data_IF_412780991723
#
_entry.id   IF_412780991723
#
_cell.length_a   1.000
_cell.length_b   1.000
_cell.length_c   1.000
_cell.angle_alpha   90.00
_cell.angle_beta   90.00
_cell.angle_gamma   90.00
#
_symmetry.space_group_name_H-M   'P 1'
#
loop_
_entity.id
_entity.type
_entity.pdbx_description
1 polymer ?
#
# COMPACT_ATOMS: atom_id res chain seq x y z
N UNK A 1 -19.44 -20.15 26.58
CA UNK A 1 -18.80 -19.22 25.45
C UNK A 1 -20.37 -18.38 24.92
N UNK A 2 -20.77 -17.02 25.42
CA UNK A 2 -21.75 -16.64 24.64
C UNK A 2 -21.55 -16.32 23.62
N UNK A 3 -22.66 -16.89 22.05
CA UNK A 3 -22.39 -16.72 20.81
C UNK A 3 -22.04 -15.31 20.75
N UNK A 4 -22.94 -14.50 21.32
CA UNK A 4 -23.00 -13.10 21.34
C UNK A 4 -21.16 -12.31 20.83
N UNK A 5 -20.47 -12.88 22.12
CA UNK A 5 -18.91 -12.26 22.14
C UNK A 5 -17.91 -13.24 20.93
N UNK A 6 -18.42 -13.82 20.23
CA UNK A 6 -17.66 -14.40 18.51
C UNK A 6 -17.96 -13.45 17.57
N UNK A 7 -19.17 -13.25 17.48
CA UNK A 7 -20.01 -12.36 16.36
C UNK A 7 -19.41 -11.26 16.45
N UNK A 8 -18.73 -10.26 17.48
CA UNK A 8 -18.29 -9.11 17.44
C UNK A 8 -16.56 -9.09 16.82
N UNK A 9 -16.08 -10.35 17.15
CA UNK A 9 -14.72 -10.14 16.66
C UNK A 9 -14.70 -11.09 14.97
N UNK A 10 -15.64 -11.65 14.48
CA UNK A 10 -15.92 -11.62 13.21
C UNK A 10 -15.64 -10.61 12.14
N UNK A 11 -16.26 -9.86 13.22
CA UNK A 11 -16.47 -8.12 12.08
C UNK A 11 -15.38 -7.30 11.86
N UNK A 12 -14.27 -7.58 12.35
CA UNK A 12 -12.96 -7.17 12.07
C UNK A 12 -11.96 -7.92 10.71
N UNK A 13 -12.48 -8.93 10.80
CA UNK A 13 -11.78 -10.02 9.61
C UNK A 13 -12.83 -9.87 8.20
N UNK A 14 -13.83 -9.83 8.63
CA UNK A 14 -14.82 -9.54 7.27
C UNK A 14 -14.37 -7.45 6.61
N UNK A 15 -13.96 -6.90 7.38
CA UNK A 15 -13.68 -5.07 7.92
C UNK A 15 -12.83 -5.43 6.30
N UNK A 16 -11.84 -6.59 6.09
CA UNK A 16 -10.89 -6.18 5.15
C UNK A 16 -11.43 -6.39 3.62
N UNK A 17 -11.66 -7.51 3.98
CA UNK A 17 -12.60 -8.19 2.56
C UNK A 17 -13.67 -7.51 2.13
N UNK A 18 -14.79 -6.37 2.93
CA UNK A 18 -15.60 -5.38 2.79
C UNK A 18 -14.49 -4.15 1.99
N UNK A 19 -13.61 -3.53 2.84
CA UNK A 19 -13.07 -3.01 2.57
C UNK A 19 -12.00 -2.87 1.31
N UNK A 20 -11.55 -4.27 1.11
CA UNK A 20 -11.18 -4.46 -0.91
C UNK A 20 -11.97 -4.27 -1.20
N UNK A 21 -13.60 -4.43 -1.29
CA UNK A 21 -14.38 -4.29 -2.29
C UNK A 21 -14.94 -3.18 -2.62
N UNK A 22 -14.65 -2.40 -1.14
CA UNK A 22 -15.48 -1.32 -0.87
C UNK A 22 -14.39 -0.06 -1.66
N UNK A 23 -13.16 -0.10 -1.44
CA UNK A 23 -11.97 0.40 -2.34
C UNK A 23 -12.00 0.25 -3.88
N UNK A 24 -12.48 -0.85 -4.24
CA UNK A 24 -12.31 -1.16 -5.83
C UNK A 24 -13.45 0.01 -5.96
N UNK A 25 -14.67 0.27 -5.73
CA UNK A 25 -16.11 1.01 -5.66
C UNK A 25 -15.78 2.50 -5.94
N UNK A 26 -14.44 2.97 -5.22
CA UNK A 26 -14.63 4.41 -5.06
C UNK A 26 -14.12 5.38 -6.01
N UNK A 27 -13.93 4.92 -7.65
CA UNK A 27 -13.77 5.34 -8.53
C UNK A 27 -12.19 5.48 -8.85
N UNK A 28 -11.56 5.74 -8.07
CA UNK A 28 -9.98 6.68 -8.34
C UNK A 28 -8.82 5.45 -8.78
N UNK A 29 -9.06 3.95 -8.87
CA UNK A 29 -8.25 2.99 -9.79
C UNK A 29 -8.19 2.83 -11.05
N UNK A 30 -7.81 2.87 -11.82
CA UNK A 30 -7.72 2.18 -13.53
C UNK A 30 -8.37 0.81 -12.91
N UNK A 31 -9.36 0.12 -14.16
CA UNK A 31 -10.41 -1.35 -14.07
C UNK A 31 -9.02 -2.23 -13.72
N UNK A 32 -9.57 -3.14 -12.83
CA UNK A 32 -8.47 -4.10 -12.62
C UNK A 32 -8.51 -5.23 -14.34
N UNK A 33 -7.31 -5.76 -14.57
CA UNK A 33 -7.54 -6.16 -15.45
C UNK A 33 -8.38 -7.54 -15.45
N UNK A 34 -8.98 -8.20 -16.45
CA UNK A 34 -10.14 -9.26 -16.06
C UNK A 34 -8.95 -10.56 -16.72
N UNK A 35 -8.11 -11.07 -15.43
CA UNK A 35 -7.18 -11.98 -15.92
C UNK A 35 -7.86 -13.75 -15.34
N UNK A 36 -8.22 -14.49 -16.47
CA UNK A 36 -8.87 -15.68 -16.07
C UNK A 36 -7.94 -16.94 -16.20
N UNK A 37 -7.83 -17.96 -15.55
CA UNK A 37 -7.69 -19.08 -15.53
C UNK A 37 -7.79 -19.94 -17.22
N UNK A 38 -7.04 -20.36 -17.76
CA UNK A 38 -7.45 -21.66 -18.88
C UNK A 38 -8.53 -22.40 -17.70
N UNK A 39 -9.53 -22.92 -18.87
CA UNK A 39 -10.38 -24.06 -18.65
C UNK A 39 -9.52 -25.10 -17.83
N UNK A 40 -8.46 -25.85 -18.28
CA UNK A 40 -7.63 -27.14 -17.53
C UNK A 40 -7.01 -26.66 -16.36
N UNK A 41 -6.82 -25.46 -16.52
CA UNK A 41 -6.07 -24.67 -14.86
C UNK A 41 -7.09 -24.72 -13.55
N UNK A 42 -7.90 -24.65 -14.18
CA UNK A 42 -9.21 -23.93 -13.45
C UNK A 42 -9.77 -25.12 -12.46
N UNK A 43 -10.44 -26.30 -13.72
CA UNK A 43 -10.46 -27.49 -13.53
C UNK A 43 -9.74 -27.98 -12.27
N UNK A 44 -8.01 -28.14 -12.47
CA UNK A 44 -7.28 -28.83 -11.97
C UNK A 44 -7.29 -28.14 -10.75
N UNK A 45 -7.64 -26.74 -10.18
CA UNK A 45 -7.82 -26.00 -8.80
C UNK A 45 -8.65 -26.48 -8.57
N UNK A 46 -9.81 -26.52 -9.13
CA UNK A 46 -11.02 -26.82 -8.47
C UNK A 46 -11.02 -28.52 -7.90
N UNK A 47 -10.76 -29.42 -8.75
CA UNK A 47 -10.32 -30.64 -8.29
C UNK A 47 -9.63 -30.87 -7.25
N UNK A 48 -7.94 -30.09 -6.72
CA UNK A 48 -7.74 -30.21 -5.56
C UNK A 48 -8.58 -29.18 -4.63
N UNK A 49 -8.98 -28.07 -4.73
CA UNK A 49 -9.60 -27.95 -3.62
C UNK A 49 -10.83 -28.40 -3.54
N UNK A 50 -11.48 -28.90 -4.10
CA UNK A 50 -12.58 -30.07 -3.60
C UNK A 50 -11.97 -31.50 -2.87
N UNK A 51 -10.85 -31.95 -3.20
CA UNK A 51 -10.42 -32.77 -2.20
C UNK A 51 -10.09 -32.34 -1.00
N UNK A 52 -9.05 -31.54 -0.86
CA UNK A 52 -8.86 -30.71 0.91
C UNK A 52 -10.35 -30.38 1.70
N UNK A 53 -10.98 -29.41 0.69
CA UNK A 53 -12.49 -29.28 1.13
C UNK A 53 -12.94 -30.11 1.57
N UNK A 54 -13.52 -31.35 1.25
CA UNK A 54 -14.25 -32.27 1.61
C UNK A 54 -13.53 -33.23 2.98
N UNK A 55 -12.34 -33.01 2.52
CA UNK A 55 -11.22 -33.77 3.88
C UNK A 55 -11.30 -32.95 5.14
N UNK A 56 -11.35 -31.63 4.70
CA UNK A 56 -11.44 -30.75 6.01
C UNK A 56 -12.68 -30.65 6.51
N UNK A 57 -13.81 -30.99 5.91
CA UNK A 57 -15.57 -31.09 6.09
C UNK A 57 -16.27 -31.91 5.42
N UNK A 58 -15.50 -33.37 5.93
CA UNK A 58 -16.33 -34.81 5.86
C UNK A 58 -17.77 -34.65 5.92
N UNK A 59 -18.86 -33.60 6.73
CA UNK A 59 -20.13 -33.67 6.83
C UNK A 59 -21.19 -33.05 5.78
N UNK A 60 -19.85 -32.11 5.11
CA UNK A 60 -20.62 -32.03 3.43
C UNK A 60 -20.80 -32.58 2.34
N UNK A 61 -20.32 -33.80 2.45
CA UNK A 61 -20.64 -34.61 1.34
C UNK A 61 -21.87 -34.72 0.77
N UNK A 62 -22.95 -34.33 1.33
CA UNK A 62 -24.13 -34.31 1.09
C UNK A 62 -25.24 -32.61 0.42
N UNK A 63 -24.28 -32.13 0.43
CA UNK A 63 -24.85 -30.72 -0.08
C UNK A 63 -23.97 -30.05 -1.59
N UNK A 64 -25.00 -29.66 -2.68
CA UNK A 64 -24.67 -29.32 -3.91
C UNK A 64 -23.80 -27.90 -3.51
N UNK A 65 -23.41 -26.82 -2.64
CA UNK A 65 -22.67 -26.28 -1.96
C UNK A 65 -21.22 -26.39 -2.03
N UNK A 66 -20.64 -27.36 -1.81
CA UNK A 66 -19.24 -28.01 -2.04
C UNK A 66 -18.51 -27.46 -4.17
N UNK A 67 -19.65 -28.07 -4.66
CA UNK A 67 -18.94 -27.18 -6.16
C UNK A 67 -18.84 -25.85 -6.46
N UNK A 68 -19.94 -25.12 -5.80
CA UNK A 68 -20.15 -23.74 -6.02
C UNK A 68 -18.79 -23.50 -5.07
N UNK A 69 -18.25 -23.43 -3.74
CA UNK A 69 -17.10 -23.08 -2.99
C UNK A 69 -15.53 -23.43 -4.16
N UNK A 70 -15.55 -24.13 -4.71
CA UNK A 70 -14.30 -24.95 -5.64
C UNK A 70 -14.09 -23.14 -6.67
N UNK A 71 -15.45 -23.09 -7.51
CA UNK A 71 -15.78 -22.15 -8.32
C UNK A 71 -15.33 -20.29 -7.75
N UNK A 72 -16.16 -20.37 -6.30
CA UNK A 72 -15.60 -19.34 -5.14
C UNK A 72 -14.08 -19.33 -5.51
N UNK A 73 -13.45 -20.03 -5.10
CA UNK A 73 -12.16 -20.58 -4.96
C UNK A 73 -11.35 -19.91 -6.19
N UNK A 74 -11.56 -20.37 -7.04
CA UNK A 74 -10.68 -20.07 -8.47
C UNK A 74 -10.85 -18.79 -9.06
N UNK A 75 -12.30 -18.12 -8.58
CA UNK A 75 -12.71 -16.60 -8.65
C UNK A 75 -11.57 -15.67 -7.93
N UNK A 76 -11.91 -16.01 -6.57
CA UNK A 76 -11.01 -15.67 -5.61
C UNK A 76 -9.42 -15.41 -6.55
N UNK A 77 -8.99 -16.76 -6.67
CA UNK A 77 -7.49 -16.95 -7.22
C UNK A 77 -7.25 -15.82 -8.36
N UNK A 78 -8.21 -15.76 -9.58
CA UNK A 78 -8.20 -14.66 -10.16
C UNK A 78 -8.25 -13.30 -9.99
N UNK A 79 -8.99 -13.18 -9.10
CA UNK A 79 -9.09 -11.88 -8.45
C UNK A 79 -8.18 -11.29 -7.82
N UNK A 80 -7.11 -12.25 -6.98
CA UNK A 80 -6.56 -11.60 -6.52
C UNK A 80 -5.03 -11.85 -7.41
N UNK A 81 -4.77 -12.36 -8.29
CA UNK A 81 -3.94 -12.24 -9.46
C UNK A 81 -3.99 -11.14 -10.34
N UNK A 82 -5.26 -10.67 -10.71
CA UNK A 82 -5.87 -9.19 -11.34
C UNK A 82 -5.41 -8.20 -10.32
N UNK A 83 -5.22 -8.24 -9.31
CA UNK A 83 -5.02 -7.39 -8.18
C UNK A 83 -3.47 -6.85 -7.98
N UNK A 84 -2.48 -7.92 -8.11
CA UNK A 84 -1.09 -8.63 -8.47
C UNK A 84 -0.96 -7.87 -8.99
N UNK A 85 -1.27 -8.05 -10.52
CA UNK A 85 -0.93 -7.40 -11.79
C UNK A 85 -1.02 -6.04 -11.66
N UNK A 86 -1.93 -5.35 -11.53
CA UNK A 86 -2.24 -3.98 -11.28
C UNK A 86 -1.26 -3.38 -10.13
N UNK A 87 -1.26 -4.26 -9.04
CA UNK A 87 -0.29 -2.98 -8.26
C UNK A 87 1.18 -3.14 -8.62
N UNK A 88 2.03 -4.57 -9.30
CA UNK A 88 2.96 -4.53 -9.44
C UNK A 88 3.26 -3.86 -10.96
N UNK A 89 2.04 -3.47 -11.41
CA UNK A 89 2.54 -2.62 -12.78
C UNK A 89 2.91 -1.20 -11.55
N UNK A 90 1.87 -0.25 -10.94
CA UNK A 90 2.09 0.41 -10.54
C UNK A 90 3.23 0.39 -9.40
N UNK A 91 3.45 -0.37 -8.69
CA UNK A 91 4.80 -0.09 -7.57
C UNK A 91 5.75 -0.10 -8.14
N UNK A 92 6.07 -0.55 -8.86
CA UNK A 92 7.44 -0.34 -9.38
C UNK A 92 8.06 1.02 -9.78
N UNK A 93 7.60 1.56 -10.59
CA UNK A 93 7.85 2.78 -11.51
C UNK A 93 7.49 3.97 -10.30
N UNK A 94 6.38 4.10 -9.84
CA UNK A 94 5.68 4.88 -8.58
C UNK A 94 6.66 5.38 -7.65
N UNK A 95 6.79 4.35 -6.42
CA UNK A 95 7.79 4.37 -5.60
C UNK A 95 9.24 5.44 -5.68
N UNK A 96 9.97 4.35 -5.98
CA UNK A 96 11.20 5.18 -6.60
C UNK A 96 11.46 6.70 -7.58
N UNK A 97 10.47 6.76 -8.32
CA UNK A 97 10.17 7.94 -9.06
C UNK A 97 9.82 9.01 -7.96
N UNK A 98 8.92 8.52 -7.02
CA UNK A 98 8.43 9.59 -6.26
C UNK A 98 9.50 10.12 -5.04
N UNK A 99 10.10 8.92 -4.54
CA UNK A 99 11.61 9.43 -3.84
C UNK A 99 12.41 10.22 -4.02
N UNK A 100 12.53 9.89 -5.84
CA UNK A 100 13.50 10.74 -6.22
C UNK A 100 13.00 12.48 -6.91
N UNK A 101 11.65 12.58 -6.69
CA UNK A 101 11.33 13.50 -7.11
C UNK A 101 10.88 14.76 -5.43
N UNK A 102 10.71 13.81 -4.48
CA UNK A 102 10.60 14.52 -3.17
C UNK A 102 11.86 14.84 -2.93
N UNK A 103 12.59 13.98 -3.02
CA UNK A 103 14.44 14.25 -2.74
C UNK A 103 14.82 15.30 -3.57
N UNK A 104 14.58 15.86 -4.89
CA UNK A 104 14.37 17.02 -5.34
C UNK A 104 14.26 17.94 -5.20
N UNK A 105 12.70 18.37 -4.68
CA UNK A 105 12.43 19.22 -4.00
C UNK A 105 12.60 19.75 -2.98
N UNK A 106 13.06 18.50 -1.97
CA UNK A 106 13.51 19.11 -0.71
C UNK A 106 15.20 19.86 -1.09
N UNK A 107 16.12 18.95 -2.01
CA UNK A 107 17.40 19.76 -2.29
C UNK A 107 16.80 21.26 -2.92
N UNK A 108 16.10 21.22 -3.82
CA UNK A 108 15.57 22.92 -4.11
C UNK A 108 15.39 23.51 -2.88
N UNK A 109 14.63 23.25 -2.18
CA UNK A 109 14.39 23.78 -0.69
C UNK A 109 15.55 24.18 -0.40
N UNK A 110 16.33 23.26 0.04
CA UNK A 110 17.30 23.41 0.76
C UNK A 110 18.64 24.48 0.25
N UNK A 111 18.81 24.60 -1.21
CA UNK A 111 19.51 25.50 -1.87
C UNK A 111 18.99 26.55 -1.94
N UNK A 112 17.42 26.86 -1.74
CA UNK A 112 16.71 28.26 -1.62
C UNK A 112 17.01 28.94 -0.15
N UNK A 113 17.17 27.81 0.87
CA UNK A 113 17.65 28.45 2.22
C UNK A 113 19.27 28.98 2.32
N UNK A 114 19.58 28.33 1.63
CA UNK A 114 21.37 28.86 1.20
C UNK A 114 22.07 30.05 0.60
N UNK A 115 21.20 29.86 -0.45
CA UNK A 115 21.17 31.41 -1.14
C UNK A 115 20.78 32.55 -0.36
N UNK A 116 19.53 32.06 0.36
CA UNK A 116 19.10 33.40 0.94
C UNK A 116 19.39 33.98 2.48
N UNK A 117 20.38 32.54 2.90
CA UNK A 117 21.56 32.78 4.16
C UNK A 117 22.80 33.56 3.07
N UNK A 118 23.40 33.56 2.07
CA UNK A 118 24.20 33.80 1.77
C UNK A 118 24.40 35.26 1.01
N UNK A 119 23.46 35.58 0.52
CA UNK A 119 23.18 36.40 -0.39
C UNK A 119 23.07 38.21 0.95
N UNK A 120 23.44 39.09 0.33
CA UNK A 120 23.67 40.10 1.05
C UNK A 120 21.89 41.01 1.01
N UNK A 121 21.09 41.99 2.01
CA UNK A 121 20.23 42.43 1.89
C UNK A 121 19.37 42.87 0.91
N UNK A 122 20.42 43.89 0.38
CA UNK A 122 20.21 44.19 -1.05
C UNK A 122 19.67 43.41 -2.16
N UNK A 123 20.87 42.70 -2.40
CA UNK A 123 20.55 41.56 -3.90
C UNK A 123 19.06 40.57 -3.22
N UNK A 124 19.50 40.31 -1.91
CA UNK A 124 18.09 39.35 -2.08
C UNK A 124 16.78 40.22 -1.67
N UNK A 125 16.78 41.47 -1.12
CA UNK A 125 15.69 42.38 -1.49
C UNK A 125 15.51 42.36 -3.14
N UNK A 126 16.18 42.67 -3.99
CA UNK A 126 15.48 43.08 -5.66
C UNK A 126 15.05 41.85 -5.99
N UNK A 127 15.43 40.57 -5.97
CA UNK A 127 15.29 39.18 -5.69
C UNK A 127 13.78 39.12 -6.23
N UNK A 128 13.51 39.57 -4.37
CA UNK A 128 12.39 39.33 -4.29
C UNK A 128 10.88 40.49 -4.12
N UNK A 129 11.52 41.58 -4.62
CA UNK A 129 10.55 42.40 -5.94
C UNK A 129 10.24 42.06 -6.94
N UNK A 130 11.18 41.05 -7.94
CA UNK A 130 10.75 40.23 -9.11
C UNK A 130 9.82 39.51 -8.92
N UNK A 131 10.19 38.89 -7.62
CA UNK A 131 9.24 37.26 -7.25
C UNK A 131 7.90 37.86 -7.15
N UNK A 132 7.83 38.99 -6.08
CA UNK A 132 6.43 39.30 -5.58
C UNK A 132 5.81 40.17 -7.19
N UNK A 133 6.24 41.09 -7.62
CA UNK A 133 5.86 41.49 -8.86
C UNK A 133 4.88 40.37 -9.99
N UNK A 134 5.79 39.36 -10.30
CA UNK A 134 5.17 38.12 -11.10
C UNK A 134 3.60 37.67 -10.09
N UNK A 135 4.24 37.37 -9.30
CA UNK A 135 2.81 36.49 -8.29
C UNK A 135 1.80 37.45 -8.57
N UNK A 136 2.31 38.95 -8.24
CA UNK A 136 0.83 39.84 -8.21
C UNK A 136 0.34 39.96 -9.54
N UNK A 137 1.12 39.82 -10.84
CA UNK A 137 0.41 39.52 -12.24
C UNK A 137 -0.19 38.50 -12.50
N UNK A 138 0.26 37.46 -11.91
CA UNK A 138 -0.29 35.85 -12.10
C UNK A 138 -1.77 35.63 -11.42
N UNK A 139 -1.09 35.94 -9.92
CA UNK A 139 -2.33 35.98 -9.33
C UNK A 139 -3.11 37.38 -8.18
N UNK A 140 -3.46 38.26 -9.37
CA UNK A 140 -3.92 39.95 -8.78
C UNK A 140 -4.40 39.98 -7.56
N UNK A 141 -5.35 38.68 -6.88
CA UNK A 141 -6.05 38.83 -5.63
C UNK A 141 -5.21 38.86 -4.68
N UNK A 142 -4.05 38.11 -4.56
CA UNK A 142 -2.92 38.25 -3.53
C UNK A 142 -2.79 39.49 -2.98
N UNK A 143 -2.95 39.68 -1.58
CA UNK A 143 -2.50 40.99 -0.71
C UNK A 143 -0.81 40.70 -0.60
N UNK A 144 0.28 41.27 -1.36
CA UNK A 144 1.43 41.13 -1.12
C UNK A 144 1.71 42.81 -1.09
N UNK A 145 2.81 42.61 -0.13
CA UNK A 145 3.09 44.27 0.24
C UNK A 145 3.50 44.83 -1.12
N UNK A 146 3.34 46.14 -1.38
CA UNK A 146 3.40 46.72 -2.18
C UNK A 146 4.36 46.85 -3.09
N UNK A 147 4.62 46.74 -4.43
CA UNK A 147 5.37 46.98 -5.08
C UNK A 147 6.91 47.99 -4.50
N UNK A 148 7.81 47.79 -3.58
CA UNK A 148 8.70 48.81 -2.91
C UNK A 148 9.88 48.77 -4.30
N UNK A 149 9.66 49.20 -5.32
CA UNK A 149 10.41 49.31 -6.43
C UNK A 149 11.49 50.31 -6.40
N UNK A 150 10.87 51.45 -5.85
CA UNK A 150 11.51 52.75 -5.73
C UNK A 150 12.15 52.96 -4.43
N UNK A 151 12.06 52.18 -3.53
CA UNK A 151 13.14 52.31 -2.18
C UNK A 151 13.82 51.37 -1.98
N UNK A 152 14.75 50.85 -2.03
CA UNK A 152 15.79 50.48 -1.69
C UNK A 152 16.21 50.11 -0.77
N UNK A 153 16.25 50.95 0.05
CA UNK A 153 16.41 50.75 1.58
C UNK A 153 14.97 49.75 2.54
N UNK A 154 13.95 50.17 1.60
CA UNK A 154 13.07 49.24 1.98
C UNK A 154 12.86 48.10 1.84
N UNK A 155 13.42 47.57 0.51
CA UNK A 155 13.48 46.45 -0.01
C UNK A 155 14.83 45.54 0.63
N UNK A 156 15.42 46.05 1.63
CA UNK A 156 16.50 45.60 1.97
C UNK A 156 16.45 45.18 3.72
N UNK A 157 15.42 46.12 3.64
CA UNK A 157 14.65 45.44 5.77
C UNK A 157 13.61 44.52 5.14
N UNK A 158 13.13 44.73 4.12
CA UNK A 158 12.34 43.41 3.96
C UNK A 158 12.66 42.79 4.06
N UNK A 159 13.91 42.15 3.36
CA UNK A 159 14.67 40.70 2.91
C UNK A 159 16.01 40.49 4.06
N UNK A 160 16.09 41.47 4.68
CA UNK A 160 16.92 41.19 6.08
C UNK A 160 15.31 40.59 7.07
N UNK A 161 14.42 41.31 7.20
CA UNK A 161 13.53 40.55 8.01
C UNK A 161 12.71 39.06 7.91
N UNK A 162 12.53 38.66 6.32
CA UNK A 162 12.45 37.63 6.03
C UNK A 162 13.68 36.75 5.70
N UNK A 163 14.93 36.96 6.16
CA UNK A 163 16.36 36.51 6.40
C UNK A 163 16.35 35.70 7.57
N UNK A 164 15.77 36.80 8.75
CA UNK A 164 15.80 36.18 10.27
C UNK A 164 14.50 35.63 10.51
N UNK A 165 13.25 35.79 9.87
CA UNK A 165 12.04 34.95 10.48
C UNK A 165 12.03 34.12 9.47
N UNK A 166 11.62 34.00 8.10
CA UNK A 166 11.21 33.23 7.30
C UNK A 166 12.25 32.09 7.01
N UNK A 167 13.48 32.36 6.85
CA UNK A 167 14.94 31.21 6.89
C UNK A 167 14.77 30.50 8.04
N UNK A 168 14.01 30.25 9.14
CA UNK A 168 14.52 29.18 10.63
C UNK A 168 13.45 28.67 9.97
N UNK A 169 11.90 29.34 9.60
CA UNK A 169 10.54 28.92 9.50
C UNK A 169 10.88 27.98 8.26
N UNK A 170 11.83 28.31 7.23
CA UNK A 170 11.84 27.46 6.34
C UNK A 170 13.13 26.10 6.27
N UNK A 171 13.72 26.42 6.82
CA UNK A 171 14.61 25.19 7.52
C UNK A 171 13.80 24.37 8.80
N UNK A 172 13.02 24.61 9.10
CA UNK A 172 12.49 24.06 10.25
C UNK A 172 11.32 23.28 9.27
N UNK A 173 10.68 23.66 8.43
CA UNK A 173 9.72 22.99 6.93
C UNK A 173 10.66 21.95 6.10
N UNK A 174 11.86 22.17 6.13
CA UNK A 174 12.81 21.42 5.21
C UNK A 174 12.64 20.13 6.00
N UNK A 175 13.67 20.58 7.28
CA UNK A 175 13.46 19.04 8.08
C UNK A 175 12.56 18.79 8.19
N UNK A 176 11.03 19.20 8.31
CA UNK A 176 9.95 18.34 8.64
C UNK A 176 9.93 17.38 7.66
N UNK A 177 9.65 18.05 6.61
CA UNK A 177 9.54 17.49 5.33
C UNK A 177 10.56 16.32 5.10
N UNK A 178 11.98 16.08 5.25
CA UNK A 178 12.84 15.62 5.48
C UNK A 178 12.60 14.00 6.10
N UNK A 179 11.71 14.31 7.37
CA UNK A 179 11.71 13.66 8.24
C UNK A 179 10.42 12.43 7.46
N UNK A 180 9.41 13.57 7.31
CA UNK A 180 8.00 12.76 6.41
C UNK A 180 8.49 11.91 5.39
N UNK A 181 9.85 12.36 4.46
CA UNK A 181 10.13 11.71 3.06
C UNK A 181 10.79 10.40 3.69
N UNK A 182 11.84 10.23 5.26
CA UNK A 182 12.31 8.97 5.80
C UNK A 182 11.65 8.32 5.93
N UNK A 183 9.75 8.69 6.77
CA UNK A 183 8.94 8.18 7.67
C UNK A 183 7.66 7.72 6.44
N UNK A 184 7.96 8.03 5.28
CA UNK A 184 6.89 7.53 4.39
C UNK A 184 6.64 6.40 4.54
N UNK A 185 5.22 6.28 4.77
CA UNK A 185 4.73 4.45 5.08
C UNK A 185 5.08 3.74 3.72
N UNK A 186 6.36 3.37 4.03
CA UNK A 186 6.64 2.07 3.37
C UNK A 186 5.05 1.19 3.67
N UNK A 187 4.04 1.09 2.94
CA UNK A 187 2.97 -0.63 3.05
C UNK A 187 3.75 -1.26 3.82
N UNK A 188 3.28 -1.83 4.87
CA UNK A 188 3.84 -2.69 5.52
C UNK A 188 4.83 -3.55 4.56
N UNK A 189 6.41 -3.67 4.96
CA UNK A 189 7.09 -3.50 4.08
C UNK A 189 7.25 -5.17 3.47
N UNK A 190 6.71 -6.26 4.31
CA UNK A 190 6.14 -7.55 4.24
C UNK A 190 4.97 -7.69 3.13
N UNK A 191 4.32 -6.82 3.53
CA UNK A 191 2.91 -6.80 2.08
C UNK A 191 3.63 -6.12 0.76
N UNK A 192 4.47 -4.94 0.89
CA UNK A 192 4.86 -4.48 0.04
C UNK A 192 5.66 -5.39 -1.15
N UNK A 193 5.76 -6.69 -0.80
CA UNK A 193 6.04 -7.84 -1.93
C UNK A 193 4.87 -8.65 -2.35
N UNK A 194 4.03 -8.65 -3.63
CA UNK A 194 3.16 -9.37 -3.90
C UNK A 194 2.85 -10.82 -3.48
N UNK A 195 4.24 -11.33 -3.70
CA UNK A 195 4.45 -12.74 -3.57
C UNK A 195 3.65 -13.10 -1.76
N UNK A 196 4.40 -12.09 -0.55
CA UNK A 196 4.08 -12.78 0.60
C UNK A 196 2.54 -12.45 0.99
N UNK A 197 2.13 -11.09 0.17
CA UNK A 197 0.38 -10.81 0.41
C UNK A 197 -0.13 -11.84 -0.66
N UNK A 198 -0.22 -12.76 -1.59
CA UNK A 198 -0.86 -13.76 -2.13
C UNK A 198 -0.52 -14.86 -0.97
N UNK A 199 0.43 -14.70 -0.64
CA UNK A 199 0.97 -16.53 0.39
C UNK A 199 0.03 -16.08 1.44
N UNK A 200 0.05 -14.44 1.97
CA UNK A 200 -0.59 -14.15 3.24
C UNK A 200 -2.24 -14.28 3.01
N UNK A 201 -2.73 -14.17 2.18
CA UNK A 201 -4.17 -14.17 1.67
C UNK A 201 -4.71 -15.30 1.65
N UNK A 202 -4.08 -16.33 0.71
CA UNK A 202 -4.01 -17.85 0.34
C UNK A 202 -3.96 -18.36 1.85
N UNK A 203 -3.22 -17.84 2.86
CA UNK A 203 -3.13 -18.72 4.46
C UNK A 203 -4.77 -18.21 5.08
N UNK A 204 -5.06 -17.05 4.90
CA UNK A 204 -6.14 -16.60 5.72
C UNK A 204 -7.58 -17.34 5.21
N UNK A 205 -7.72 -17.65 3.77
CA UNK A 205 -9.10 -17.95 3.24
C UNK A 205 -8.75 -19.26 3.44
N UNK A 206 -7.82 -20.46 3.08
CA UNK A 206 -7.55 -21.27 3.38
C UNK A 206 -8.03 -22.03 5.04
N UNK A 207 -7.38 -21.25 5.52
CA UNK A 207 -7.79 -21.77 7.17
C UNK A 207 -9.22 -20.78 7.63
N UNK A 208 -9.89 -20.13 7.15
CA UNK A 208 -11.29 -19.80 7.31
C UNK A 208 -12.34 -20.92 6.98
N UNK A 209 -11.83 -21.66 6.00
CA UNK A 209 -12.31 -22.81 5.62
C UNK A 209 -11.94 -24.21 5.88
N UNK A 210 -11.35 -24.06 7.38
CA UNK A 210 -10.91 -25.03 8.33
C UNK A 210 -9.83 -26.42 7.27
N UNK A 211 -9.15 -25.61 5.60
CA UNK A 211 -8.78 -26.35 5.23
C UNK A 211 -6.95 -25.82 5.27
N UNK A 212 -6.32 -27.13 5.58
CA UNK A 212 -4.88 -26.64 6.52
C UNK A 212 -3.96 -26.66 5.49
N UNK A 213 -3.53 -25.73 6.05
CA UNK A 213 -2.64 -24.36 4.95
C UNK A 213 -1.06 -25.57 5.05
N UNK A 214 -0.05 -25.54 4.37
CA UNK A 214 0.56 -26.54 3.40
C UNK A 214 1.74 -25.16 3.20
N UNK A 215 2.72 -25.37 3.77
CA UNK A 215 3.58 -24.78 2.76
C UNK A 215 4.69 -25.19 1.64
N UNK A 216 4.09 -26.74 1.10
CA UNK A 216 4.81 -27.34 0.20
C UNK A 216 4.64 -26.49 -0.89
N UNK A 217 5.31 -26.70 -1.77
CA UNK A 217 5.19 -26.54 -3.68
C UNK A 217 4.19 -27.07 -4.22
N UNK A 218 4.11 -28.72 -3.70
CA UNK A 218 3.28 -29.44 -4.53
C UNK A 218 1.47 -29.81 -3.51
N UNK A 219 1.75 -28.84 -2.54
CA UNK A 219 0.55 -28.22 -1.58
C UNK A 219 -0.85 -27.91 -2.46
N UNK A 220 -2.09 -27.56 -1.76
CA UNK A 220 -3.18 -26.75 -2.45
C UNK A 220 -2.56 -25.25 -2.37
N UNK A 221 -2.29 -24.63 -1.31
CA UNK A 221 -1.39 -23.28 -1.37
C UNK A 221 -0.32 -23.13 -2.13
N UNK A 222 0.69 -24.10 -2.25
CA UNK A 222 2.17 -24.16 -3.20
C UNK A 222 1.38 -23.86 -4.67
N UNK A 223 0.29 -25.10 -5.62
CA UNK A 223 -0.03 -24.74 -6.32
C UNK A 223 -1.10 -23.60 -6.62
N UNK A 224 -1.77 -23.08 -6.01
CA UNK A 224 -2.52 -22.24 -5.69
C UNK A 224 -1.89 -20.38 -6.13
N UNK A 225 -1.18 -20.45 -5.32
CA UNK A 225 0.51 -19.44 -4.88
C UNK A 225 1.17 -19.74 -6.51
N UNK A 226 1.54 -20.34 -7.31
CA UNK A 226 2.55 -20.60 -8.62
C UNK A 226 1.22 -20.05 -9.39
N UNK A 227 -0.25 -20.25 -9.82
CA UNK A 227 -0.90 -19.99 -10.26
C UNK A 227 -1.09 -18.98 -10.59
N UNK A 228 -1.43 -18.27 -9.66
CA UNK A 228 -2.05 -16.54 -9.42
C UNK A 228 -0.90 -16.02 -9.61
N UNK A 229 0.61 -15.92 -9.27
CA UNK A 229 1.92 -15.31 -9.56
C UNK A 229 2.31 -15.77 -11.13
N UNK A 230 1.86 -16.45 -11.59
CA UNK A 230 1.86 -16.91 -13.24
C UNK A 230 0.98 -15.95 -13.59
N UNK A 231 -0.91 -16.41 -13.47
CA UNK A 231 -1.40 -15.65 -14.14
C UNK A 231 -0.98 -14.13 -14.25
N UNK A 232 -0.84 -13.85 -13.31
CA UNK A 232 -0.23 -12.26 -12.55
C UNK A 232 0.57 -11.95 -13.92
N UNK A 233 1.87 -12.90 -14.31
CA UNK A 233 2.75 -12.38 -15.51
C UNK A 233 3.96 -12.22 -14.34
N UNK A 234 4.06 -12.91 -13.02
CA UNK A 234 5.29 -12.72 -12.36
C UNK A 234 5.75 -13.74 -12.19
N UNK A 235 6.89 -13.74 -12.26
CA UNK A 235 8.22 -14.95 -11.66
C UNK A 235 8.78 -15.19 -10.38
N UNK A 236 8.07 -16.61 -10.21
CA UNK A 236 8.12 -16.68 -8.69
C UNK A 236 8.95 -18.32 -8.87
N UNK A 237 9.89 -18.27 -8.22
CA UNK A 237 10.67 -19.44 -8.02
C UNK A 237 10.31 -20.05 -6.80
N UNK A 238 9.90 -19.58 -5.73
CA UNK A 238 10.20 -19.92 -4.09
C UNK A 238 8.78 -19.53 -3.54
N UNK A 239 8.32 -20.16 -4.36
CA UNK A 239 6.87 -20.51 -3.35
C UNK A 239 6.68 -20.81 -2.12
N UNK A 240 7.44 -21.95 -1.80
CA UNK A 240 7.69 -22.41 0.03
C UNK A 240 8.29 -21.64 0.86
N UNK A 241 8.82 -20.57 0.35
CA UNK A 241 9.61 -19.66 1.24
C UNK A 241 8.27 -18.68 1.53
N UNK A 242 7.65 -18.11 0.46
CA UNK A 242 6.41 -17.25 0.84
C UNK A 242 5.47 -17.41 1.61
N UNK A 243 4.82 -18.83 1.77
CA UNK A 243 4.08 -19.44 2.54
C UNK A 243 4.72 -19.74 4.09
N UNK A 244 5.51 -19.96 3.64
CA UNK A 244 6.39 -20.63 5.48
C UNK A 244 6.69 -19.27 5.98
N UNK A 245 6.41 -18.17 5.30
CA UNK A 245 6.88 -16.32 6.36
C UNK A 245 5.48 -16.25 6.54
N UNK A 246 4.70 -16.19 5.10
CA UNK A 246 2.88 -16.34 5.79
C UNK A 246 2.48 -17.19 6.93
N UNK A 247 3.03 -18.16 6.86
CA UNK A 247 2.28 -19.07 8.09
C UNK A 247 2.82 -18.90 9.69
N UNK A 248 4.29 -17.97 9.21
CA UNK A 248 4.78 -17.41 11.14
C UNK A 248 4.64 -16.13 11.22
N UNK A 249 4.18 -15.07 10.27
CA UNK A 249 3.51 -13.79 10.14
C UNK A 249 2.64 -13.93 11.50
N UNK A 250 2.72 -12.57 12.41
CA UNK A 250 2.04 -12.17 13.20
C UNK A 250 0.71 -11.82 13.66
N UNK A 251 0.11 -11.83 12.26
CA UNK A 251 -1.13 -11.30 11.82
C UNK A 251 -1.48 -12.75 10.56
N UNK A 252 -1.01 -13.79 11.11
CA UNK A 252 -1.34 -14.89 10.38
C UNK A 252 -2.81 -15.75 11.38
N UNK A 253 -3.59 -16.06 10.51
CA UNK A 253 -4.80 -17.02 10.75
C UNK A 253 -4.20 -18.22 11.94
N UNK A 254 -3.37 -18.77 11.57
CA UNK A 254 -2.94 -19.85 12.56
C UNK A 254 -2.26 -18.95 14.10
N UNK A 255 -1.58 -17.54 13.88
CA UNK A 255 -1.46 -16.89 15.06
C UNK A 255 -2.83 -16.86 16.02
N UNK A 256 -3.95 -15.80 15.38
CA UNK A 256 -5.06 -15.72 15.64
C UNK A 256 -5.75 -16.57 16.34
N UNK A 257 -5.42 -18.06 15.80
CA UNK A 257 -6.52 -18.83 16.30
C UNK A 257 -5.58 -19.41 17.61
N UNK A 258 -3.91 -19.47 17.87
CA UNK A 258 -3.14 -19.59 18.98
C UNK A 258 -3.64 -18.57 20.22
N UNK A 259 -3.61 -17.42 19.94
CA UNK A 259 -4.02 -16.17 20.84
C UNK A 259 -5.77 -16.51 21.39
N UNK A 260 -6.52 -16.81 20.09
CA UNK A 260 -7.71 -17.28 21.10
C UNK A 260 -7.59 -18.13 21.99
N UNK A 261 -7.04 -19.24 21.45
CA UNK A 261 -6.76 -20.86 22.27
C UNK A 261 -6.49 -20.20 23.93
N UNK A 262 -5.34 -19.54 23.98
CA UNK A 262 -4.43 -19.09 24.76
C UNK A 262 -5.34 -17.92 26.06
N UNK A 263 -6.37 -17.38 25.31
CA UNK A 263 -7.36 -16.56 26.42
C UNK A 263 -8.33 -17.46 26.44
N UNK A 264 -8.59 -18.32 26.09
CA UNK A 264 -9.94 -19.13 26.47
C UNK A 264 -9.75 -20.45 27.28
N UNK A 265 -8.15 -20.62 27.20
CA UNK A 265 -7.58 -21.71 28.70
C UNK A 265 -7.47 -20.64 30.08
N UNK A 266 -7.79 -19.33 29.80
CA UNK A 266 -8.02 -18.44 31.23
C UNK A 266 -9.42 -18.45 32.21
#
# INVERSE_FOLDING_TARGET
MDDEKLDGMMDGADLNGRLFINFLRSGGLPPLPDLRFSANTSSCLEDRFNKSYLKANPDFYSRPESVNEAMVFVRYLEGMASFVAMVSAEERVKQEARRERAESLLNGLSKIIDAMQSLDDAALGFLLAGGFEQIEKDFPDTRLPSPMRDNTFALMVLARDMKKTCAGELASMHLGMTNGLLNLPITDADFARPQFMVAHKLEDYLGRLNIKFTTTETGLAGISFHAVMELAGIECNKAGYWLTKAAKHEKSWASFIAKLKERGSS
#
